data_IF_933528094455
#
_entry.id   IF_933528094455
#
_cell.length_a   1.000
_cell.length_b   1.000
_cell.length_c   1.000
_cell.angle_alpha   90.00
_cell.angle_beta   90.00
_cell.angle_gamma   90.00
#
_symmetry.space_group_name_H-M   'P 1'
#
loop_
_entity.id
_entity.type
_entity.pdbx_description
1 polymer ?
#
# COMPACT_ATOMS: atom_id res chain seq x y z
N UNK A 1 39.50 -54.64 -51.42
CA UNK A 1 40.55 -53.58 -50.78
C UNK A 1 40.60 -52.69 -49.83
N UNK A 2 40.43 -53.20 -49.14
CA UNK A 2 41.01 -52.56 -47.45
C UNK A 2 40.24 -50.92 -47.22
N UNK A 3 39.95 -50.27 -46.66
CA UNK A 3 40.34 -50.28 -45.06
C UNK A 3 39.62 -49.53 -44.01
N UNK A 4 39.13 -50.47 -42.73
CA UNK A 4 38.54 -49.42 -41.84
C UNK A 4 39.30 -48.26 -41.30
N UNK A 5 38.48 -47.89 -40.75
CA UNK A 5 38.49 -46.61 -39.22
C UNK A 5 37.54 -46.30 -38.72
N UNK A 6 37.53 -46.78 -37.54
CA UNK A 6 36.51 -46.05 -36.49
C UNK A 6 36.90 -45.03 -35.77
N UNK A 7 35.92 -44.52 -35.87
CA UNK A 7 35.69 -43.13 -34.68
C UNK A 7 34.70 -43.43 -34.26
N UNK A 8 35.37 -43.48 -32.21
CA UNK A 8 34.14 -43.25 -31.64
C UNK A 8 33.74 -41.40 -31.51
N UNK A 9 32.51 -41.16 -31.62
CA UNK A 9 32.45 -39.42 -30.78
C UNK A 9 31.08 -39.90 -29.73
N UNK A 10 31.37 -39.84 -28.64
CA UNK A 10 30.82 -39.63 -27.36
C UNK A 10 29.61 -38.46 -27.83
N UNK A 11 28.45 -38.67 -28.13
CA UNK A 11 27.25 -37.41 -27.77
C UNK A 11 27.11 -37.08 -26.41
N UNK A 12 27.44 -36.02 -26.20
CA UNK A 12 26.95 -35.51 -24.96
C UNK A 12 25.44 -34.94 -25.00
N UNK A 13 24.42 -35.58 -24.57
CA UNK A 13 23.34 -35.20 -24.00
C UNK A 13 22.94 -33.56 -23.71
N UNK A 14 22.26 -32.74 -24.12
CA UNK A 14 21.98 -31.59 -23.65
C UNK A 14 21.57 -31.38 -22.40
N UNK A 15 21.84 -30.79 -20.94
CA UNK A 15 20.89 -30.89 -20.11
C UNK A 15 19.96 -30.01 -19.73
N UNK A 16 18.83 -30.76 -20.04
CA UNK A 16 17.63 -30.13 -19.59
C UNK A 16 17.54 -29.16 -18.30
N UNK A 17 17.74 -27.70 -18.62
CA UNK A 17 17.20 -26.76 -17.94
C UNK A 17 16.58 -26.88 -16.76
N UNK A 18 15.82 -27.29 -16.14
CA UNK A 18 14.36 -27.04 -15.20
C UNK A 18 14.71 -25.31 -14.86
N UNK A 19 13.87 -24.70 -16.11
CA UNK A 19 13.50 -23.39 -15.67
C UNK A 19 12.40 -24.02 -14.31
N UNK A 20 12.50 -23.88 -13.10
CA UNK A 20 11.51 -23.51 -12.15
C UNK A 20 10.39 -21.97 -12.19
N UNK A 21 9.73 -22.36 -13.17
CA UNK A 21 8.72 -20.99 -13.39
C UNK A 21 7.77 -20.77 -11.49
N UNK A 22 8.71 -20.12 -11.27
CA UNK A 22 7.99 -20.09 -9.86
C UNK A 22 6.39 -18.74 -10.06
N UNK A 23 5.62 -19.48 -10.38
CA UNK A 23 4.31 -19.52 -10.43
C UNK A 23 3.87 -18.33 -9.12
N UNK A 24 4.13 -17.46 -8.79
CA UNK A 24 3.70 -16.48 -7.94
C UNK A 24 1.76 -16.67 -8.38
N UNK A 25 1.60 -17.37 -7.02
CA UNK A 25 0.06 -17.14 -6.84
C UNK A 25 -0.67 -15.69 -7.08
N UNK A 26 -1.34 -16.00 -8.26
CA UNK A 26 -1.92 -14.88 -8.45
C UNK A 26 -3.31 -14.45 -7.53
N UNK A 27 -2.90 -12.71 -6.59
CA UNK A 27 -3.34 -12.29 -5.98
C UNK A 27 -4.76 -12.38 -6.04
N UNK A 28 -5.60 -12.71 -4.72
CA UNK A 28 -7.24 -12.95 -5.26
C UNK A 28 -7.71 -10.98 -5.25
N UNK A 29 -8.79 -10.94 -6.41
CA UNK A 29 -9.22 -10.13 -6.59
C UNK A 29 -9.86 -9.41 -5.47
N UNK A 30 -9.70 -7.84 -5.18
CA UNK A 30 -10.47 -7.06 -4.50
C UNK A 30 -11.80 -6.78 -5.59
N UNK A 31 -12.91 -7.30 -4.65
CA UNK A 31 -14.21 -6.49 -5.33
C UNK A 31 -15.00 -5.62 -5.62
N UNK A 32 -15.07 -4.26 -5.89
CA UNK A 32 -15.62 -3.01 -5.98
C UNK A 32 -17.06 -3.11 -6.42
N UNK A 33 -17.56 -2.34 -5.59
CA UNK A 33 -19.01 -2.37 -6.00
C UNK A 33 -19.40 -0.48 -5.76
N UNK A 34 -19.73 -0.15 -7.14
CA UNK A 34 -20.05 1.15 -7.43
C UNK A 34 -21.44 1.39 -6.58
N UNK A 35 -21.38 2.22 -5.73
CA UNK A 35 -22.40 2.89 -4.97
C UNK A 35 -23.35 3.90 -6.07
N UNK A 36 -22.94 4.42 -6.54
CA UNK A 36 -23.35 5.78 -7.13
C UNK A 36 -23.27 5.52 -9.23
N UNK A 37 -24.32 5.66 -10.12
CA UNK A 37 -23.67 5.29 -10.92
C UNK A 37 -22.42 5.99 -11.72
N UNK A 38 -21.85 7.82 -11.64
CA UNK A 38 -21.26 8.20 -11.70
C UNK A 38 -19.69 7.76 -10.77
N UNK A 39 -19.25 7.02 -10.07
CA UNK A 39 -18.49 6.55 -9.08
C UNK A 39 -17.69 6.13 -10.11
N UNK A 40 -16.09 6.43 -9.65
CA UNK A 40 -15.03 6.36 -10.47
C UNK A 40 -14.29 4.86 -9.66
N UNK A 41 -14.10 3.65 -10.24
CA UNK A 41 -13.72 2.41 -9.48
C UNK A 41 -12.13 2.66 -9.73
N UNK A 42 -11.66 2.39 -8.77
CA UNK A 42 -10.29 2.37 -8.37
C UNK A 42 -8.98 1.85 -9.52
N UNK A 43 -8.11 2.58 -9.59
CA UNK A 43 -7.37 1.79 -11.31
C UNK A 43 -5.93 2.39 -10.72
N UNK A 44 -4.78 1.33 -11.12
CA UNK A 44 -3.47 1.56 -10.95
C UNK A 44 -3.30 2.37 -12.09
N UNK A 45 -2.69 3.42 -11.68
CA UNK A 45 -1.64 4.68 -13.17
C UNK A 45 -0.54 3.26 -13.35
N UNK A 46 0.24 2.66 -13.14
CA UNK A 46 0.86 1.92 -14.07
C UNK A 46 0.87 0.25 -13.23
N UNK A 47 1.05 -0.66 -14.00
CA UNK A 47 1.48 -1.83 -13.36
C UNK A 47 1.46 -2.40 -12.65
N UNK A 48 3.05 -1.83 -11.92
CA UNK A 48 3.79 -1.67 -10.72
C UNK A 48 3.66 -1.25 -9.47
N UNK A 49 2.37 -0.16 -9.85
CA UNK A 49 2.21 0.73 -8.75
C UNK A 49 1.34 0.23 -7.08
N UNK A 50 2.43 0.62 -6.21
CA UNK A 50 1.48 -0.86 -5.18
C UNK A 50 -0.03 -0.35 -4.38
N UNK A 51 -0.10 1.26 -5.10
CA UNK A 51 -1.05 1.97 -4.53
C UNK A 51 -2.70 1.60 -5.72
N UNK A 52 -3.88 2.06 -6.09
CA UNK A 52 -4.60 2.47 -6.58
C UNK A 52 -5.31 3.74 -6.00
N UNK A 53 -5.46 4.79 -6.75
CA UNK A 53 -5.98 5.46 -6.86
C UNK A 53 -7.90 5.37 -6.24
N UNK A 54 -7.83 6.60 -5.54
CA UNK A 54 -9.37 6.66 -5.10
C UNK A 54 -10.02 8.18 -5.38
N UNK A 55 -11.07 8.65 -5.95
CA UNK A 55 -11.68 9.96 -6.55
C UNK A 55 -12.76 10.32 -5.73
N UNK A 56 -12.69 11.31 -5.22
CA UNK A 56 -14.59 11.97 -4.74
C UNK A 56 -15.41 11.72 -5.07
N UNK A 57 -16.45 11.77 -4.66
CA UNK A 57 -17.67 11.50 -5.25
C UNK A 57 -17.81 12.93 -5.33
N UNK A 58 -17.82 14.06 -4.78
CA UNK A 58 -18.95 14.87 -4.59
C UNK A 58 -17.65 16.39 -4.79
N UNK A 59 -18.20 17.62 -4.79
CA UNK A 59 -17.65 18.63 -5.46
C UNK A 59 -17.72 19.30 -3.97
N UNK A 60 -16.23 19.89 -3.18
CA UNK A 60 -16.11 20.61 -2.27
C UNK A 60 -14.71 21.55 -1.75
N UNK A 61 -15.10 22.75 -1.27
CA UNK A 61 -13.69 23.51 -0.86
C UNK A 61 -13.59 23.52 0.51
N UNK A 62 -11.92 22.98 1.12
CA UNK A 62 -11.77 22.80 2.23
C UNK A 62 -10.81 24.11 2.77
N UNK A 63 -11.09 25.02 3.56
CA UNK A 63 -10.61 25.64 4.07
C UNK A 63 -9.43 25.72 5.03
N UNK A 64 -8.24 26.83 5.02
CA UNK A 64 -7.34 26.01 5.58
C UNK A 64 -7.47 25.86 7.27
N UNK A 65 -7.04 24.70 7.34
CA UNK A 65 -7.04 24.03 9.00
C UNK A 65 -8.69 23.32 8.46
N UNK A 66 -9.47 23.01 7.62
CA UNK A 66 -10.46 22.32 7.78
C UNK A 66 -10.42 21.17 7.48
N UNK A 67 -11.14 20.43 7.87
CA UNK A 67 -11.26 18.66 7.63
C UNK A 67 -12.49 18.54 7.05
N UNK A 68 -12.94 17.60 6.22
CA UNK A 68 -14.13 16.67 5.56
C UNK A 68 -14.32 15.51 5.78
N UNK A 69 -15.16 14.48 5.95
CA UNK A 69 -15.49 13.18 5.59
C UNK A 69 -16.15 13.29 4.53
N UNK A 70 -15.41 12.99 3.23
CA UNK A 70 -15.65 12.94 1.70
C UNK A 70 -15.62 11.44 1.66
N UNK A 71 -16.83 11.29 0.32
CA UNK A 71 -17.12 10.06 -0.05
C UNK A 71 -17.08 9.89 -1.45
N UNK A 72 -16.27 8.37 -1.65
CA UNK A 72 -15.58 7.93 -3.00
C UNK A 72 -16.66 7.50 -3.46
N UNK A 73 -18.11 7.38 -3.28
CA UNK A 73 -19.41 6.78 -3.98
C UNK A 73 -18.54 4.90 -4.33
N UNK A 74 -17.63 4.10 -3.50
CA UNK A 74 -17.59 2.89 -4.19
C UNK A 74 -17.27 2.29 -2.48
N UNK A 75 -17.61 0.88 -2.77
CA UNK A 75 -17.75 -0.17 -1.46
C UNK A 75 -16.83 -1.19 -1.65
N UNK A 76 -15.98 -1.52 -0.99
CA UNK A 76 -14.47 -2.81 -1.35
C UNK A 76 -15.28 -3.92 -0.35
N UNK A 77 -14.96 -4.89 -1.20
CA UNK A 77 -14.54 -6.65 -0.39
C UNK A 77 -13.09 -7.09 -0.51
N UNK A 78 -12.51 -6.60 0.38
CA UNK A 78 -11.05 -7.57 0.90
C UNK A 78 -11.01 -8.78 1.11
N UNK A 79 -9.75 -9.69 0.05
CA UNK A 79 -9.79 -11.01 0.16
C UNK A 79 -9.65 -10.96 1.95
N UNK A 80 -9.95 -11.98 2.88
CA UNK A 80 -9.67 -12.76 4.03
C UNK A 80 -7.76 -12.63 4.29
N UNK A 81 -7.70 -12.15 5.54
CA UNK A 81 -6.49 -12.04 5.47
C UNK A 81 -5.40 -10.91 5.27
N UNK A 82 -6.49 -10.48 4.98
CA UNK A 82 -5.74 -8.58 4.21
C UNK A 82 -6.37 -7.32 4.82
N UNK A 83 -5.47 -6.00 4.78
CA UNK A 83 -6.00 -5.03 5.12
C UNK A 83 -5.46 -3.63 3.93
N UNK A 84 -7.01 -2.85 4.49
CA UNK A 84 -6.39 -1.81 2.99
C UNK A 84 -6.30 -0.69 4.24
N UNK A 85 -5.38 -0.33 3.07
CA UNK A 85 -4.84 1.67 3.71
C UNK A 85 -4.70 2.71 2.92
N UNK A 86 -5.15 3.10 3.33
CA UNK A 86 -5.53 4.50 2.97
C UNK A 86 -4.56 5.67 3.47
N UNK A 87 -3.59 6.17 2.10
CA UNK A 87 -2.82 7.03 2.25
C UNK A 87 -3.01 8.33 1.20
N UNK A 88 -2.29 9.62 1.86
CA UNK A 88 -2.41 10.63 0.86
C UNK A 88 -1.87 10.61 -0.39
N UNK A 89 -1.82 11.15 -1.31
CA UNK A 89 -1.28 11.25 -2.55
C UNK A 89 -0.13 11.94 -2.57
N UNK A 90 1.27 11.59 -2.73
CA UNK A 90 2.57 12.41 -2.18
C UNK A 90 2.03 13.49 -3.27
N UNK A 91 1.51 13.75 -4.63
CA UNK A 91 1.66 14.76 -5.13
C UNK A 91 0.66 15.75 -4.40
N UNK A 92 -0.42 15.78 -3.77
CA UNK A 92 -1.35 16.43 -3.27
C UNK A 92 -0.70 17.15 -1.86
N UNK A 93 -0.19 16.42 -1.27
CA UNK A 93 0.08 17.00 -0.11
C UNK A 93 1.44 17.84 0.14
N UNK A 94 2.42 17.37 -1.13
CA UNK A 94 3.54 18.49 -1.22
C UNK A 94 2.96 19.88 -2.16
N UNK A 95 2.07 19.89 -2.69
CA UNK A 95 2.20 20.72 -3.52
C UNK A 95 0.76 21.74 -3.11
N UNK A 96 -0.26 21.03 -2.42
CA UNK A 96 -1.12 21.81 -1.52
C UNK A 96 -1.56 21.15 -0.16
N UNK A 97 -1.06 20.61 0.03
CA UNK A 97 -1.08 20.02 2.09
C UNK A 97 -2.24 19.59 2.16
N UNK A 98 -2.70 19.01 1.10
CA UNK A 98 -4.10 18.36 1.56
C UNK A 98 -3.35 16.89 1.88
N UNK A 99 -3.71 16.52 2.93
CA UNK A 99 -3.84 15.39 4.23
C UNK A 99 -4.88 14.59 4.46
N UNK A 100 -4.61 13.15 4.68
CA UNK A 100 -5.68 12.42 5.64
C UNK A 100 -5.38 12.84 7.30
N UNK A 101 -6.71 12.66 8.04
CA UNK A 101 -6.50 13.02 9.09
C UNK A 101 -6.18 11.72 10.03
N UNK A 102 -6.37 10.14 9.76
CA UNK A 102 -5.58 9.65 10.20
C UNK A 102 -5.10 8.64 9.65
N UNK A 103 -3.78 9.06 8.55
CA UNK A 103 -3.39 7.93 7.97
C UNK A 103 -2.47 7.59 8.58
N UNK A 104 -2.07 6.50 8.70
CA UNK A 104 -3.22 5.55 7.34
C UNK A 104 -4.54 4.98 7.72
N UNK A 105 -5.22 5.47 6.76
CA UNK A 105 -6.59 5.03 7.36
C UNK A 105 -6.55 3.64 7.01
N UNK A 106 -7.47 2.79 8.22
CA UNK A 106 -7.60 1.14 8.23
C UNK A 106 -8.62 0.80 7.60
N UNK A 107 -8.62 -0.30 6.64
CA UNK A 107 -10.17 -0.86 6.02
C UNK A 107 -9.73 -2.57 6.35
N UNK A 108 -11.02 -2.74 7.09
CA UNK A 108 -10.63 -4.39 7.53
C UNK A 108 -11.88 -5.04 6.38
N UNK A 109 -10.77 -6.18 6.31
CA UNK A 109 -11.61 -7.33 4.75
C UNK A 109 -13.14 -7.56 5.21
N UNK A 110 -13.13 -7.57 6.51
CA UNK A 110 -15.17 -7.45 6.87
C UNK A 110 -16.11 -6.38 6.37
N UNK A 111 -15.54 -4.96 6.18
CA UNK A 111 -15.85 -3.78 5.84
C UNK A 111 -16.49 -3.94 4.78
N UNK A 112 -17.57 -3.62 4.65
CA UNK A 112 -18.92 -3.33 3.37
C UNK A 112 -19.18 -2.42 3.01
N UNK A 113 -19.11 -1.30 4.15
CA UNK A 113 -19.56 -0.01 3.92
C UNK A 113 -18.91 0.99 2.62
N UNK A 114 -18.89 2.16 2.34
CA UNK A 114 -18.66 3.24 1.08
C UNK A 114 -17.06 3.84 2.28
N UNK A 115 -16.33 3.68 1.02
CA UNK A 115 -14.67 4.25 1.35
C UNK A 115 -15.00 6.14 1.95
N UNK A 116 -14.77 6.56 2.97
CA UNK A 116 -14.77 7.20 2.93
C UNK A 116 -13.68 7.85 3.51
N UNK A 117 -13.13 9.01 2.86
CA UNK A 117 -11.63 9.57 3.38
C UNK A 117 -11.62 11.08 4.27
N UNK A 118 -11.23 11.18 5.53
CA UNK A 118 -11.04 12.16 6.30
C UNK A 118 -9.94 13.11 5.98
N UNK A 119 -10.25 14.14 5.04
CA UNK A 119 -9.33 14.90 4.37
C UNK A 119 -9.35 15.93 5.51
N UNK A 120 -7.93 16.96 5.21
CA UNK A 120 -7.76 17.61 5.94
C UNK A 120 -6.71 18.89 4.94
N UNK A 121 -6.87 20.22 5.18
CA UNK A 121 -6.22 20.90 4.52
C UNK A 121 -5.19 21.45 5.36
N UNK A 122 -3.98 21.21 5.16
CA UNK A 122 -2.65 21.43 5.87
C UNK A 122 -2.09 22.50 5.55
N UNK A 123 -2.73 23.63 4.43
CA UNK A 123 -1.95 24.92 3.78
C UNK A 123 -2.43 25.90 4.68
N UNK A 124 -1.73 26.59 5.35
CA UNK A 124 -1.83 27.78 6.15
C UNK A 124 -2.96 29.12 5.65
N UNK A 125 -2.67 28.79 4.42
CA UNK A 125 -3.33 30.03 4.11
C UNK A 125 -4.05 29.97 2.52
N UNK A 126 -4.28 28.96 1.60
CA UNK A 126 -5.09 28.65 0.97
C UNK A 126 -5.81 27.82 0.74
N UNK A 127 -7.17 28.09 0.25
CA UNK A 127 -8.13 27.01 0.38
C UNK A 127 -8.10 25.92 -0.76
N UNK A 128 -8.45 24.62 -0.78
CA UNK A 128 -8.13 23.56 -1.57
C UNK A 128 -9.80 23.09 -1.96
N UNK A 129 -9.83 23.43 -3.23
CA UNK A 129 -11.03 22.78 -4.15
C UNK A 129 -10.65 21.47 -4.76
N UNK A 130 -11.64 20.39 -4.19
CA UNK A 130 -11.90 19.33 -4.93
C UNK A 130 -13.14 19.33 -5.83
N UNK A 131 -12.94 18.72 -6.88
CA UNK A 131 -14.13 18.44 -7.89
C UNK A 131 -14.48 17.12 -8.02
N UNK A 132 -15.49 16.61 -8.00
CA UNK A 132 -15.85 15.12 -8.32
C UNK A 132 -15.31 14.34 -9.18
N UNK A 133 -14.95 13.47 -8.65
CA UNK A 133 -13.58 12.68 -9.33
C UNK A 133 -12.28 12.85 -9.92
N UNK A 134 -12.09 13.84 -8.74
CA UNK A 134 -10.53 14.25 -8.74
C UNK A 134 -10.39 12.99 -7.97
N UNK A 135 -8.54 12.81 -8.05
CA UNK A 135 -8.24 11.83 -7.10
C UNK A 135 -7.78 12.36 -5.71
N UNK A 136 -8.22 11.92 -4.52
CA UNK A 136 -8.22 12.64 -3.19
C UNK A 136 -7.11 11.61 -2.29
N UNK A 137 -7.37 10.68 -2.49
CA UNK A 137 -6.25 9.65 -1.69
C UNK A 137 -5.84 8.38 -2.76
N UNK A 138 -4.70 7.43 -2.17
CA UNK A 138 -4.77 5.82 -2.31
C UNK A 138 -5.12 5.12 -1.73
N UNK A 139 -5.40 3.54 -2.38
CA UNK A 139 -5.68 2.33 -1.40
C UNK A 139 -4.32 1.57 -1.98
N UNK A 140 -4.08 1.14 -0.61
CA UNK A 140 -3.06 -0.12 -0.56
C UNK A 140 -3.60 -1.34 0.09
N UNK A 141 -3.30 -2.65 -0.08
CA UNK A 141 -3.69 -3.79 -0.12
C UNK A 141 -2.68 -4.42 0.33
N UNK A 142 -2.50 -5.03 1.50
CA UNK A 142 -1.07 -5.79 2.21
C UNK A 142 -2.23 -6.61 3.28
N UNK A 143 -1.31 -8.15 2.75
CA UNK A 143 -1.38 -9.13 4.39
C UNK A 143 -0.94 -8.49 5.65
N UNK A 144 -2.10 -9.01 6.05
CA UNK A 144 -1.97 -8.83 7.76
C UNK A 144 -1.98 -9.60 8.44
N UNK A 145 -1.09 -9.89 9.90
CA UNK A 145 -0.91 -10.83 10.79
C UNK A 145 -2.36 -10.93 11.40
N UNK A 146 -2.99 -11.67 11.70
CA UNK A 146 -4.15 -12.14 12.83
C UNK A 146 -4.13 -12.81 13.92
N UNK A 147 -2.28 -12.18 15.00
CA UNK A 147 -2.25 -13.35 15.65
C UNK A 147 -3.00 -12.63 16.97
N UNK A 148 -3.47 -13.71 17.68
CA UNK A 148 -4.27 -13.66 18.62
C UNK A 148 -3.49 -13.02 20.80
N UNK A 149 -4.18 -12.22 20.84
CA UNK A 149 -3.51 -11.24 22.13
C UNK A 149 -3.58 -12.35 23.19
N UNK A 150 -3.06 -12.68 23.85
CA UNK A 150 -2.68 -13.34 25.26
C UNK A 150 -2.31 -12.90 26.44
N UNK A 151 -3.36 -12.04 27.43
CA UNK A 151 -3.06 -11.90 28.50
C UNK A 151 -1.67 -12.27 29.40
N UNK A 152 -0.71 -11.88 30.01
CA UNK A 152 0.16 -12.62 30.39
C UNK A 152 0.72 -11.65 31.46
N UNK A 153 1.36 -12.38 32.97
CA UNK A 153 1.52 -11.91 33.72
C UNK A 153 3.12 -10.82 33.62
N UNK A 154 3.88 -11.31 32.75
CA UNK A 154 5.08 -11.22 32.55
C UNK A 154 5.68 -11.26 31.13
N UNK A 155 6.24 -10.32 30.50
CA UNK A 155 6.80 -10.41 29.02
C UNK A 155 8.31 -11.10 29.01
N UNK A 156 8.88 -11.50 28.10
CA UNK A 156 10.47 -12.00 28.22
C UNK A 156 11.33 -10.81 27.90
N UNK A 157 12.47 -10.83 28.55
CA UNK A 157 13.83 -10.02 28.56
C UNK A 157 14.02 -9.63 27.09
N UNK A 158 14.25 -8.44 26.54
CA UNK A 158 15.14 -8.00 25.42
C UNK A 158 16.33 -7.10 26.00
N UNK A 159 17.40 -7.08 24.69
CA UNK A 159 18.37 -5.83 25.10
C UNK A 159 17.78 -4.82 24.81
N UNK A 160 16.79 -4.29 23.96
CA UNK A 160 16.06 -3.42 24.26
C UNK A 160 15.06 -2.49 25.66
N UNK A 161 14.86 -3.76 26.24
CA UNK A 161 14.36 -3.14 27.47
C UNK A 161 12.64 -2.57 27.31
N UNK A 162 12.50 -1.42 28.58
CA UNK A 162 11.59 -0.51 28.04
C UNK A 162 11.89 0.60 27.92
N UNK A 163 13.10 0.64 27.03
CA UNK A 163 13.65 1.65 26.34
C UNK A 163 13.16 2.44 24.96
N UNK A 164 12.35 3.57 24.84
CA UNK A 164 11.68 3.98 24.09
C UNK A 164 12.11 5.64 23.76
N UNK A 165 11.38 6.42 22.84
CA UNK A 165 11.28 7.84 22.74
C UNK A 165 12.52 8.04 22.76
N UNK A 166 13.40 8.11 21.61
CA UNK A 166 14.55 8.64 21.51
C UNK A 166 15.92 7.81 22.04
N UNK A 167 15.54 6.94 22.67
CA UNK A 167 16.61 5.61 23.06
C UNK A 167 17.96 5.73 22.03
N UNK A 168 17.95 5.91 21.10
CA UNK A 168 19.39 6.28 20.21
C UNK A 168 19.97 7.50 19.99
N UNK A 169 19.63 8.60 20.59
CA UNK A 169 19.44 10.04 20.38
C UNK A 169 19.16 10.70 18.98
N UNK A 170 19.39 12.31 18.96
CA UNK A 170 19.20 12.87 17.58
C UNK A 170 20.05 13.31 16.72
N UNK A 171 21.65 13.17 17.76
CA UNK A 171 23.07 13.93 17.02
C UNK A 171 23.55 11.93 16.67
N UNK A 172 24.21 12.21 15.64
CA UNK A 172 24.86 11.40 14.94
C UNK A 172 26.40 12.05 15.41
N UNK A 173 26.90 11.73 16.79
CA UNK A 173 28.54 12.30 17.58
C UNK A 173 29.37 12.67 16.15
N UNK A 174 29.88 13.26 15.86
CA UNK A 174 30.62 13.58 15.15
C UNK A 174 31.89 12.71 15.04
N UNK A 175 32.82 11.91 13.81
CA UNK A 175 34.16 10.98 14.13
C UNK A 175 34.80 11.77 15.17
N UNK A 176 35.20 11.31 16.31
CA UNK A 176 36.55 11.56 16.91
C UNK A 176 37.95 11.71 15.57
N UNK A 177 38.05 13.15 15.68
CA UNK A 177 39.61 13.40 15.20
C UNK A 177 40.41 12.88 15.80
N UNK A 178 41.18 11.97 15.16
CA UNK A 178 42.33 11.47 15.97
C UNK A 178 43.56 12.42 15.42
#
# INVERSE_FOLDING_TARGET
>A
VNDDIRNDSHGTAPGAASGAESGAASAAPVRVRLLQPDAVAPVRAHHDDAGVDLSSAEDLVLEPGERALVGTGIAIALPPGTVGLVHPRSGLAARAGLSIVNAPGTVDAGYRGELKISLINLDPREPITIAKGDRIAQLLVQKVELSPFVVVDELDATDRGERGHGSTGVAGAPPARG
#
